data_IF_230610686300
#
_entry.id   IF_230610686300
#
_cell.length_a   1.000
_cell.length_b   1.000
_cell.length_c   1.000
_cell.angle_alpha   90.00
_cell.angle_beta   90.00
_cell.angle_gamma   90.00
#
_symmetry.space_group_name_H-M   'P 1'
#
loop_
_entity.id
_entity.type
_entity.pdbx_description
1 polymer ?
#
# COMPACT_ATOMS: atom_id res chain seq x y z
N UNK A 1 -3.72 -21.03 -9.61
CA UNK A 1 -3.02 -19.97 -10.87
C UNK A 1 -3.87 -18.84 -10.38
N UNK A 2 -3.15 -17.90 -10.07
CA UNK A 2 -3.50 -16.54 -9.46
C UNK A 2 -3.87 -15.51 -11.09
N UNK A 3 -5.40 -15.22 -11.13
CA UNK A 3 -5.78 -14.40 -12.44
C UNK A 3 -5.77 -12.85 -11.95
N UNK A 4 -5.09 -11.94 -12.76
CA UNK A 4 -4.66 -10.52 -12.36
C UNK A 4 -5.44 -9.95 -13.52
N UNK A 5 -6.80 -8.90 -13.57
CA UNK A 5 -7.25 -7.98 -14.32
C UNK A 5 -6.81 -6.68 -14.26
N UNK A 6 -6.50 -5.98 -15.50
CA UNK A 6 -6.08 -4.26 -15.11
C UNK A 6 -7.36 -3.83 -15.97
N UNK A 7 -8.08 -2.58 -15.51
CA UNK A 7 -8.50 -1.74 -16.33
C UNK A 7 -7.98 0.03 -15.99
N UNK A 8 -8.79 0.73 -16.54
CA UNK A 8 -8.18 2.33 -16.42
C UNK A 8 -9.62 2.53 -15.75
N UNK A 9 -9.01 3.59 -14.99
CA UNK A 9 -10.20 4.35 -14.43
C UNK A 9 -10.68 5.78 -15.37
N UNK A 10 -11.67 5.99 -15.41
CA UNK A 10 -12.04 7.42 -16.07
C UNK A 10 -11.75 8.64 -15.42
N UNK A 11 -10.62 9.39 -16.38
CA UNK A 11 -10.47 10.42 -16.06
C UNK A 11 -11.31 11.95 -15.33
N UNK A 12 -10.73 11.98 -14.15
CA UNK A 12 -11.32 12.61 -13.02
C UNK A 12 -10.65 13.40 -12.25
N UNK A 13 -10.05 14.86 -12.67
CA UNK A 13 -8.97 15.60 -12.03
C UNK A 13 -9.19 15.08 -10.39
N UNK A 14 -10.14 15.83 -9.75
CA UNK A 14 -10.65 15.62 -8.42
C UNK A 14 -10.62 14.48 -7.46
N UNK A 15 -10.59 13.09 -8.93
CA UNK A 15 -10.90 12.17 -7.66
C UNK A 15 -9.37 11.26 -8.17
N UNK A 16 -8.82 11.95 -9.05
CA UNK A 16 -7.18 11.48 -9.11
C UNK A 16 -6.38 11.38 -8.14
N UNK A 17 -6.58 13.12 -8.38
CA UNK A 17 -5.83 13.80 -7.15
C UNK A 17 -6.40 13.19 -5.90
N UNK A 18 -7.27 13.21 -5.19
CA UNK A 18 -8.18 11.69 -3.91
C UNK A 18 -6.83 10.66 -3.95
N UNK A 19 -7.05 9.89 -4.99
CA UNK A 19 -6.12 8.69 -4.91
C UNK A 19 -4.90 9.15 -4.86
N UNK A 20 -4.07 9.85 -5.56
CA UNK A 20 -2.99 10.24 -5.47
C UNK A 20 -2.52 10.75 -3.92
N UNK A 21 -3.07 11.29 -3.28
CA UNK A 21 -2.84 12.01 -2.32
C UNK A 21 -2.95 10.87 -0.99
N UNK A 22 -3.77 9.98 -1.39
CA UNK A 22 -3.75 8.31 -0.45
C UNK A 22 -2.53 8.01 -0.51
N UNK A 23 -1.98 7.67 -1.85
CA UNK A 23 -0.51 6.69 -2.61
C UNK A 23 0.11 7.84 -2.22
N UNK A 24 0.63 9.18 -1.61
CA UNK A 24 1.95 10.23 -1.34
C UNK A 24 1.54 9.49 0.25
N UNK A 25 0.64 9.23 0.78
CA UNK A 25 -0.11 9.44 2.29
C UNK A 25 1.13 7.74 2.74
N UNK A 26 0.57 6.85 1.93
CA UNK A 26 1.05 5.88 2.27
C UNK A 26 2.56 5.59 1.81
N UNK A 27 3.28 6.04 0.98
CA UNK A 27 4.54 6.51 0.45
C UNK A 27 5.43 7.11 2.19
N UNK A 28 4.28 7.90 2.51
CA UNK A 28 5.15 8.53 3.88
C UNK A 28 4.81 7.42 4.92
N UNK A 29 3.65 6.88 4.60
CA UNK A 29 4.25 6.02 6.12
C UNK A 29 4.90 4.87 5.80
N UNK A 30 5.18 4.46 4.64
CA UNK A 30 6.39 3.41 4.01
C UNK A 30 7.51 3.94 4.37
N UNK A 31 8.17 4.91 4.56
CA UNK A 31 9.36 5.81 5.01
C UNK A 31 9.27 5.84 6.32
N UNK A 32 8.36 6.26 6.68
CA UNK A 32 8.26 6.24 8.38
C UNK A 32 8.68 4.84 9.08
N UNK A 33 8.55 3.56 8.69
CA UNK A 33 8.19 2.31 8.91
C UNK A 33 9.70 1.50 8.15
N UNK A 34 10.51 2.27 7.03
CA UNK A 34 11.38 2.05 7.24
C UNK A 34 12.77 2.90 8.08
N UNK A 35 12.02 4.13 8.50
CA UNK A 35 13.44 4.56 9.37
C UNK A 35 12.88 3.93 11.13
N UNK A 36 11.97 3.26 11.50
CA UNK A 36 11.91 2.62 12.46
C UNK A 36 12.66 1.09 12.22
N UNK A 37 12.55 0.39 11.56
CA UNK A 37 13.31 -0.82 11.23
C UNK A 37 14.66 -0.86 11.35
N UNK A 38 15.55 0.93 10.73
CA UNK A 38 16.52 0.75 10.64
C UNK A 38 17.01 1.20 11.94
N UNK A 39 16.30 2.13 13.16
CA UNK A 39 16.71 2.56 14.08
C UNK A 39 17.25 1.30 15.14
N UNK A 40 15.67 0.11 15.00
CA UNK A 40 15.60 -1.02 15.64
C UNK A 40 17.18 -2.02 15.20
N UNK A 41 16.97 -1.93 13.86
CA UNK A 41 18.23 -2.89 14.27
C UNK A 41 19.50 -2.33 14.31
N UNK A 42 19.70 -1.26 13.99
CA UNK A 42 21.35 -0.28 14.71
C UNK A 42 21.12 -0.63 16.61
N UNK A 43 19.92 -0.79 17.53
CA UNK A 43 20.06 -0.77 18.72
C UNK A 43 20.28 -2.46 19.29
N UNK A 44 19.45 -3.11 18.72
CA UNK A 44 19.66 -4.44 18.74
C UNK A 44 19.67 -5.60 18.24
N UNK A 45 20.47 -5.11 16.03
CA UNK A 45 20.61 -6.08 15.69
C UNK A 45 19.60 -7.21 14.75
N UNK A 46 18.24 -6.87 15.49
CA UNK A 46 16.99 -7.59 15.21
C UNK A 46 16.55 -7.11 14.15
N UNK A 47 15.41 -8.32 13.08
CA UNK A 47 14.42 -7.86 12.58
C UNK A 47 12.87 -7.30 13.58
N UNK A 48 12.28 -6.20 13.33
CA UNK A 48 11.17 -5.72 13.97
C UNK A 48 9.76 -6.55 13.54
N UNK A 49 9.19 -6.97 14.49
CA UNK A 49 8.19 -8.32 13.94
C UNK A 49 6.96 -6.85 13.10
N UNK A 50 6.06 -7.48 12.19
CA UNK A 50 5.33 -7.14 11.70
C UNK A 50 3.97 -6.51 12.71
N UNK A 51 3.60 -7.14 13.43
CA UNK A 51 2.35 -6.69 14.80
C UNK A 51 2.78 -5.46 15.10
N UNK A 52 4.02 -5.54 15.86
CA UNK A 52 4.66 -4.70 17.13
C UNK A 52 4.58 -3.09 15.61
N UNK A 53 5.02 -3.01 14.54
CA UNK A 53 5.00 -1.96 13.81
C UNK A 53 3.80 -1.46 13.63
N UNK A 54 2.42 -2.63 12.93
CA UNK A 54 1.47 -2.40 13.27
C UNK A 54 0.86 -1.81 14.53
N UNK A 55 1.18 -2.02 15.36
CA UNK A 55 0.70 -1.91 16.95
C UNK A 55 0.97 0.01 16.87
N UNK A 56 2.39 -0.07 16.74
CA UNK A 56 3.29 1.26 16.69
C UNK A 56 2.46 2.31 16.15
N UNK A 57 2.20 2.24 14.65
CA UNK A 57 1.21 2.79 13.41
C UNK A 57 -0.07 3.29 14.21
N UNK A 58 -0.60 2.17 14.92
CA UNK A 58 -2.27 2.41 14.94
C UNK A 58 -2.04 3.43 16.25
N UNK A 59 -1.27 3.64 17.60
CA UNK A 59 -0.69 4.44 18.73
C UNK A 59 -0.63 5.80 17.82
N UNK A 60 -0.04 5.99 16.87
CA UNK A 60 0.67 6.91 16.40
C UNK A 60 -0.35 7.79 15.46
N UNK A 61 -1.35 7.29 15.12
CA UNK A 61 -2.24 7.62 14.32
C UNK A 61 -3.33 8.36 15.42
N UNK A 62 -3.09 8.31 16.71
CA UNK A 62 -4.23 9.21 17.62
C UNK A 62 -3.46 9.94 17.98
N UNK A 63 -1.94 10.29 17.95
CA UNK A 63 -1.47 11.59 18.49
C UNK A 63 -1.78 12.83 17.27
N UNK A 64 -1.93 14.09 17.70
CA UNK A 64 -2.30 15.41 16.76
C UNK A 64 -1.16 15.45 15.69
N UNK A 65 0.07 14.86 15.74
CA UNK A 65 1.26 15.06 14.84
C UNK A 65 1.32 14.15 13.46
N UNK A 66 0.62 12.83 13.94
CA UNK A 66 0.04 12.13 13.22
C UNK A 66 -1.39 11.71 12.62
N UNK A 67 -2.54 12.76 13.06
CA UNK A 67 -3.83 12.76 12.97
C UNK A 67 -3.72 12.80 11.34
N UNK A 68 -3.26 13.28 10.36
CA UNK A 68 -3.39 13.11 9.24
C UNK A 68 -3.22 11.77 8.51
N UNK A 69 -2.58 10.33 8.92
CA UNK A 69 -2.66 9.40 8.24
C UNK A 69 -3.96 8.42 8.98
N UNK A 70 -5.08 9.05 9.53
CA UNK A 70 -6.23 8.33 9.59
C UNK A 70 -7.31 9.01 8.36
N UNK A 71 -6.45 9.28 7.15
CA UNK A 71 -6.60 9.54 6.11
C UNK A 71 -6.78 8.44 5.32
N UNK A 72 -5.87 7.22 5.46
CA UNK A 72 -5.42 6.13 4.95
C UNK A 72 -6.37 4.96 5.39
N UNK A 73 -6.63 3.99 4.64
CA UNK A 73 -7.55 2.47 5.28
C UNK A 73 -6.87 1.99 6.37
N UNK A 74 -6.85 0.82 7.05
CA UNK A 74 -6.23 -0.59 7.75
C UNK A 74 -5.40 -1.03 6.80
N UNK A 75 -6.12 -1.56 5.87
CA UNK A 75 -5.80 -2.22 4.77
C UNK A 75 -4.67 -1.94 4.03
N UNK A 76 -4.31 -0.79 3.98
CA UNK A 76 -3.49 -0.14 2.84
C UNK A 76 -2.49 -0.36 4.59
N UNK A 77 -2.27 0.22 5.10
CA UNK A 77 -1.24 -0.01 6.22
C UNK A 77 -0.69 -1.87 6.47
N UNK A 78 -1.42 -2.26 6.52
CA UNK A 78 -1.21 -3.83 6.78
C UNK A 78 -0.39 -4.19 5.15
N UNK A 79 -0.89 -4.37 3.95
CA UNK A 79 -0.31 -4.25 3.02
C UNK A 79 1.05 -3.50 2.62
N UNK A 80 1.13 -2.20 3.41
CA UNK A 80 2.66 -1.46 3.35
C UNK A 80 3.50 -2.45 4.21
N UNK A 81 3.43 -3.26 5.48
CA UNK A 81 3.74 -3.78 6.23
C UNK A 81 4.82 -5.05 6.06
N UNK A 82 3.54 -5.71 5.32
CA UNK A 82 3.70 -7.10 4.72
C UNK A 82 4.40 -6.56 3.61
N UNK A 83 4.53 -6.14 2.73
CA UNK A 83 5.39 -5.83 1.91
C UNK A 83 7.09 -5.27 2.32
N UNK A 84 7.09 -4.45 3.57
CA UNK A 84 8.63 -4.53 4.40
C UNK A 84 8.45 -5.45 4.81
N UNK A 85 8.28 -6.22 5.21
CA UNK A 85 8.30 -7.88 6.06
C UNK A 85 8.70 -8.44 4.86
N UNK A 86 8.12 -8.70 3.91
CA UNK A 86 8.60 -9.91 3.09
C UNK A 86 9.96 -9.36 2.15
N UNK A 87 10.50 -7.93 2.00
CA UNK A 87 11.43 -7.46 1.60
C UNK A 87 12.22 -7.64 2.44
N UNK A 88 12.11 -7.58 3.65
CA UNK A 88 13.21 -8.01 5.07
C UNK A 88 13.65 -9.47 5.06
N UNK A 89 12.56 -10.17 5.10
CA UNK A 89 12.55 -11.85 5.20
C UNK A 89 13.63 -12.07 4.03
N UNK A 90 13.47 -11.23 2.50
CA UNK A 90 13.91 -11.81 1.19
C UNK A 90 15.46 -11.29 1.02
N UNK A 91 15.79 -10.02 2.05
CA UNK A 91 17.08 -9.57 2.53
C UNK A 91 18.18 -10.59 2.95
N UNK A 92 17.25 -11.52 3.99
CA UNK A 92 18.01 -12.27 5.28
C UNK A 92 18.46 -13.54 4.36
N UNK A 93 17.36 -13.81 3.93
CA UNK A 93 17.23 -15.20 2.56
C UNK A 93 18.58 -14.85 1.94
N UNK A 94 18.86 -13.76 1.12
CA UNK A 94 20.13 -13.38 0.28
C UNK A 94 21.29 -13.67 0.76
N UNK A 95 21.30 -13.11 1.85
CA UNK A 95 22.48 -12.85 2.59
C UNK A 95 23.32 -14.27 3.18
N UNK A 96 22.26 -15.29 3.66
CA UNK A 96 22.32 -16.67 4.07
C UNK A 96 22.96 -17.48 2.63
N UNK A 97 22.29 -16.52 1.72
CA UNK A 97 22.87 -17.72 -0.01
C UNK A 97 23.92 -16.97 -0.68
N UNK A 98 24.70 -16.19 -0.03
CA UNK A 98 25.61 -14.93 -0.62
C UNK A 98 25.47 -14.20 -1.31
N UNK A 99 24.25 -13.77 -1.67
CA UNK A 99 23.68 -13.28 -2.94
C UNK A 99 23.67 -11.81 -2.66
N UNK A 100 24.25 -11.06 -3.70
CA UNK A 100 24.88 -9.32 -3.35
C UNK A 100 23.11 -8.88 -3.25
N UNK A 101 23.15 -8.07 -2.07
CA UNK A 101 21.34 -7.72 -1.51
C UNK A 101 21.84 -6.96 -0.88
N UNK A 102 20.84 -5.40 -0.70
CA UNK A 102 20.77 -4.47 0.11
C UNK A 102 19.22 -4.61 1.13
N UNK A 103 19.85 -3.92 1.78
CA UNK A 103 18.31 -4.08 3.10
C UNK A 103 17.26 -3.26 2.20
N UNK A 104 16.21 -3.34 2.38
CA UNK A 104 14.75 -2.05 2.23
C UNK A 104 15.07 -0.67 2.70
N UNK A 105 14.81 -0.18 1.80
CA UNK A 105 16.08 1.60 1.95
C UNK A 105 14.33 2.45 1.78
N UNK A 106 14.84 3.97 1.84
CA UNK A 106 14.02 5.05 1.55
C UNK A 106 14.02 5.06 0.49
N UNK A 107 12.38 5.58 0.01
CA UNK A 107 11.65 5.53 -1.78
C UNK A 107 11.52 6.92 -1.46
N UNK A 108 12.07 8.11 -2.14
CA UNK A 108 11.24 9.11 -2.65
C UNK A 108 9.50 9.39 -3.06
N UNK A 109 8.69 9.79 -2.24
CA UNK A 109 7.63 9.72 -2.07
C UNK A 109 6.57 9.40 -3.66
N UNK A 110 7.36 10.57 -4.88
CA UNK A 110 6.94 9.94 -6.30
C UNK A 110 7.05 8.95 -7.12
N UNK A 111 7.98 8.08 -5.86
CA UNK A 111 8.46 6.62 -6.88
C UNK A 111 7.60 5.36 -6.10
N UNK A 112 6.64 6.03 -4.87
CA UNK A 112 5.45 5.11 -4.30
C UNK A 112 4.58 5.18 -5.57
N UNK A 113 4.20 4.11 -6.16
CA UNK A 113 2.92 4.13 -7.06
C UNK A 113 2.32 3.49 -6.68
N UNK A 114 1.52 2.45 -5.77
CA UNK A 114 0.76 2.02 -5.95
C UNK A 114 0.08 1.52 -4.37
N UNK A 115 -1.26 1.25 -4.02
CA UNK A 115 -1.36 1.10 -3.03
C UNK A 115 -2.86 -0.28 -3.23
N UNK A 116 -3.19 -1.14 -2.08
CA UNK A 116 -3.77 -2.50 -2.43
C UNK A 116 -4.87 -2.26 -1.13
N UNK A 117 -6.23 -2.75 -1.50
CA UNK A 117 -6.63 -3.14 -0.52
C UNK A 117 -7.66 -4.41 -0.60
N UNK A 118 -7.81 -4.73 0.66
CA UNK A 118 -8.52 -5.86 0.83
C UNK A 118 -10.24 -5.72 0.44
N UNK A 119 -10.91 -6.81 0.49
CA UNK A 119 -12.26 -7.29 0.14
C UNK A 119 -13.26 -5.62 1.42
N UNK A 120 -12.45 -5.21 2.49
CA UNK A 120 -13.13 -4.20 3.00
C UNK A 120 -13.36 -2.89 1.98
N UNK A 121 -11.93 -2.45 1.78
CA UNK A 121 -11.63 -1.27 0.97
C UNK A 121 -11.98 -0.71 0.10
N UNK A 122 -12.86 -1.66 -0.71
CA UNK A 122 -13.55 -1.81 -2.30
C UNK A 122 -14.91 -1.90 -1.97
N UNK A 123 -15.85 -1.70 -2.68
CA UNK A 123 -17.02 -2.57 -3.79
C UNK A 123 -17.41 -2.06 -5.28
N UNK A 124 -17.64 -3.22 -5.78
CA UNK A 124 -17.66 -3.21 -7.00
C UNK A 124 -19.21 -2.71 -7.24
N UNK A 125 -19.84 -1.78 -8.12
CA UNK A 125 -21.60 -1.11 -7.86
C UNK A 125 -21.79 -2.10 -9.58
N UNK A 126 -22.76 -1.48 -9.74
CA UNK A 126 -23.82 -1.45 -11.35
C UNK A 126 -23.04 -0.57 -11.68
N UNK A 127 -23.17 -0.14 -13.42
CA UNK A 127 -22.57 0.57 -14.50
C UNK A 127 -21.44 1.07 -14.53
N UNK A 128 -20.61 -0.25 -14.32
CA UNK A 128 -18.91 -0.01 -14.19
C UNK A 128 -18.71 0.90 -13.80
N UNK A 129 -18.81 1.00 -12.39
CA UNK A 129 -18.34 2.08 -11.21
C UNK A 129 -18.04 0.58 -10.12
N UNK A 130 -16.64 1.40 -9.06
CA UNK A 130 -16.38 0.99 -8.46
C UNK A 130 -16.15 1.57 -7.06
N UNK A 131 -16.49 1.88 -5.95
CA UNK A 131 -16.59 2.23 -5.02
C UNK A 131 -15.17 1.83 -4.52
N UNK A 132 -14.44 2.87 -3.90
CA UNK A 132 -13.19 2.58 -3.37
C UNK A 132 -12.56 4.22 -2.28
N UNK A 133 -12.56 3.10 -0.73
CA UNK A 133 -12.75 4.04 0.21
C UNK A 133 -14.53 4.81 0.44
N UNK A 134 -14.26 6.35 0.23
CA UNK A 134 -15.35 6.74 0.19
C UNK A 134 -15.75 7.34 -1.01
N UNK A 135 -15.18 7.00 -2.48
CA UNK A 135 -15.20 7.62 -3.38
C UNK A 135 -15.75 6.69 -5.03
N UNK A 136 -16.61 7.29 -5.47
CA UNK A 136 -16.58 6.33 -6.38
C UNK A 136 -16.59 6.79 -7.60
N UNK A 137 -15.86 5.41 -8.71
CA UNK A 137 -15.40 6.10 -9.78
C UNK A 137 -15.65 4.80 -11.02
N UNK A 138 -15.89 5.75 -11.97
CA UNK A 138 -16.25 5.04 -13.63
C UNK A 138 -14.67 3.98 -14.02
N UNK A 139 -15.00 2.90 -14.69
CA UNK A 139 -13.85 1.92 -14.98
C UNK A 139 -14.41 1.51 -16.58
N UNK A 140 -13.43 1.60 -17.35
CA UNK A 140 -13.11 1.47 -18.42
C UNK A 140 -13.56 -0.10 -19.05
N UNK A 141 -14.82 -1.08 -18.85
CA UNK A 141 -14.29 -2.05 -18.75
C UNK A 141 -14.71 -2.79 -20.50
N UNK A 142 -13.36 -3.61 -20.62
CA UNK A 142 -13.47 -4.04 -21.86
C UNK A 142 -13.62 -5.74 -21.76
N UNK A 143 -13.95 -6.09 -20.98
CA UNK A 143 -14.23 -7.97 -19.98
C UNK A 143 -15.11 -8.03 -19.19
N UNK A 144 -15.93 -8.78 -19.56
CA UNK A 144 -16.75 -9.42 -18.04
C UNK A 144 -15.61 -10.30 -17.42
N UNK A 145 -15.99 -9.66 -15.87
CA UNK A 145 -15.52 -9.84 -14.72
C UNK A 145 -16.24 -10.83 -13.73
N UNK A 146 -15.81 -12.05 -12.78
CA UNK A 146 -16.57 -12.10 -11.50
C UNK A 146 -16.43 -11.38 -10.88
N UNK A 147 -17.16 -10.49 -9.83
CA UNK A 147 -16.43 -9.67 -8.97
C UNK A 147 -16.56 -10.38 -7.39
N UNK A 148 -17.35 -11.23 -7.37
CA UNK A 148 -17.26 -12.46 -6.24
C UNK A 148 -16.15 -13.03 -6.05
N UNK A 149 -15.10 -13.02 -6.87
CA UNK A 149 -14.40 -13.85 -6.66
C UNK A 149 -12.82 -13.18 -6.45
N UNK A 150 -12.80 -11.93 -6.43
CA UNK A 150 -11.90 -11.02 -6.43
C UNK A 150 -11.95 -10.82 -5.39
N UNK A 151 -10.28 -10.55 -4.73
CA UNK A 151 -9.53 -10.60 -3.42
C UNK A 151 -8.89 -8.91 -3.06
N UNK A 152 -8.54 -8.56 -3.47
CA UNK A 152 -7.61 -7.68 -3.95
C UNK A 152 -7.93 -6.61 -4.91
N UNK A 153 -7.89 -5.20 -4.32
CA UNK A 153 -7.83 -4.26 -5.24
C UNK A 153 -6.44 -3.60 -5.27
N UNK A 154 -5.72 -3.52 -6.30
CA UNK A 154 -4.93 -2.50 -6.50
C UNK A 154 -4.76 -1.10 -6.86
N UNK A 155 -4.40 -0.53 -7.03
CA UNK A 155 -4.49 1.31 -7.45
C UNK A 155 -3.26 1.38 -7.84
N UNK A 156 -3.00 1.65 -8.87
CA UNK A 156 -1.85 2.27 -9.08
C UNK A 156 -1.53 3.33 -10.36
N UNK A 157 -0.61 4.33 -10.12
CA UNK A 157 -0.49 5.56 -10.53
C UNK A 157 0.15 5.20 -12.27
N UNK A 158 -0.04 5.72 -13.31
CA UNK A 158 0.33 5.65 -14.79
C UNK A 158 1.23 7.16 -15.04
N UNK A 159 1.93 6.92 -15.86
CA UNK A 159 2.75 8.43 -16.53
C UNK A 159 1.82 9.91 -16.39
N UNK A 160 0.28 9.25 -17.22
CA UNK A 160 0.03 10.13 -17.85
C UNK A 160 -1.47 10.76 -16.64
N UNK A 161 -1.22 10.25 -15.60
CA UNK A 161 -1.96 10.69 -14.33
C UNK A 161 -3.27 10.20 -13.79
#
# INVERSE_FOLDING_TARGET
MHQTYVYKLYNNKRKNKYLNDKINLAGSIYNHCIALHKRFYILYHKSLNKYKLQKHITKLKKTKRFNYWNNISIDVIQQITDRIEAAYKLFFNNLKRKRKCSPPSFKKIRKYKSITFKKSGYKFLEDNKIRIMSKTFKIFKSRTMYYNKICTVTIKRNNIG
#
